data_IF_151658377420
#
_entry.id   IF_151658377420
#
_cell.length_a   1.000
_cell.length_b   1.000
_cell.length_c   1.000
_cell.angle_alpha   90.00
_cell.angle_beta   90.00
_cell.angle_gamma   90.00
#
_symmetry.space_group_name_H-M   'P 1'
#
loop_
_entity.id
_entity.type
_entity.pdbx_description
1 polymer ?
#
# COMPACT_ATOMS: atom_id res chain seq x y z
N UNK A 1 -53.57 -32.38 13.65
CA UNK A 1 -53.73 -32.92 12.32
C UNK A 1 -53.11 -31.78 11.45
N UNK A 2 -51.91 -32.12 11.08
CA UNK A 2 -51.97 -31.75 9.53
C UNK A 2 -51.94 -30.21 8.71
N UNK A 3 -51.12 -29.27 8.96
CA UNK A 3 -49.57 -29.37 7.59
C UNK A 3 -50.23 -28.27 6.72
N UNK A 4 -49.56 -27.72 6.22
CA UNK A 4 -48.82 -26.59 5.41
C UNK A 4 -49.49 -25.17 5.80
N UNK A 5 -48.35 -24.38 5.79
CA UNK A 5 -47.16 -23.48 4.31
C UNK A 5 -47.88 -22.31 4.11
N UNK A 6 -47.25 -21.08 4.43
CA UNK A 6 -46.95 -20.56 3.46
C UNK A 6 -45.95 -19.35 3.78
N UNK A 7 -45.02 -19.65 3.07
CA UNK A 7 -43.61 -18.80 2.73
C UNK A 7 -43.97 -17.23 1.80
N UNK A 8 -43.61 -16.22 2.70
CA UNK A 8 -43.37 -15.10 1.88
C UNK A 8 -41.83 -14.37 1.99
N UNK A 9 -41.05 -14.51 1.65
CA UNK A 9 -40.11 -14.15 1.26
C UNK A 9 -40.46 -12.37 1.05
N UNK A 10 -39.97 -11.44 1.70
CA UNK A 10 -39.46 -9.75 1.17
C UNK A 10 -38.18 -9.27 1.62
N UNK A 11 -37.43 -10.09 0.54
CA UNK A 11 -36.89 -9.52 -0.57
C UNK A 11 -35.72 -8.30 0.03
N UNK A 12 -33.79 -9.06 0.07
CA UNK A 12 -33.14 -7.91 0.00
C UNK A 12 -33.64 -6.70 -0.90
N UNK A 13 -33.54 -5.65 -0.23
CA UNK A 13 -32.87 -4.49 -1.07
C UNK A 13 -31.30 -4.65 -0.85
N UNK A 14 -31.11 -5.30 -2.14
CA UNK A 14 -29.99 -5.16 -2.36
C UNK A 14 -29.51 -3.41 -2.58
N UNK A 15 -28.99 -2.86 -1.82
CA UNK A 15 -28.22 -1.52 -1.85
C UNK A 15 -27.77 -2.02 -3.00
N UNK A 16 -28.30 -1.76 -4.41
CA UNK A 16 -26.94 -1.35 -5.58
C UNK A 16 -26.66 -0.01 -5.44
N UNK A 17 -25.94 0.26 -4.37
CA UNK A 17 -24.69 0.95 -4.71
C UNK A 17 -23.78 0.51 -5.61
N UNK A 18 -24.18 0.74 -6.52
CA UNK A 18 -23.30 0.22 -8.10
C UNK A 18 -22.64 1.56 -7.78
N UNK A 19 -21.27 1.62 -7.33
CA UNK A 19 -20.61 2.35 -7.38
C UNK A 19 -19.48 2.32 -8.41
N UNK A 20 -20.06 2.76 -9.96
CA UNK A 20 -19.53 2.50 -10.94
C UNK A 20 -17.91 2.69 -10.70
N UNK A 21 -17.04 1.88 -10.73
CA UNK A 21 -16.10 1.58 -10.38
C UNK A 21 -15.27 2.82 -11.77
N UNK A 22 -14.90 3.45 -11.91
CA UNK A 22 -14.36 4.66 -12.82
C UNK A 22 -13.42 3.19 -13.87
N UNK A 23 -13.39 3.10 -15.24
CA UNK A 23 -12.51 2.31 -16.13
C UNK A 23 -11.66 1.92 -15.84
N UNK A 24 -10.61 3.26 -15.22
CA UNK A 24 -9.40 3.43 -14.62
C UNK A 24 -9.30 2.48 -12.98
N UNK A 25 -10.00 2.43 -12.33
CA UNK A 25 -10.40 1.72 -11.07
C UNK A 25 -10.71 0.45 -10.94
N UNK A 26 -11.13 -0.39 -12.43
CA UNK A 26 -11.25 -1.17 -11.91
C UNK A 26 -10.56 -1.99 -12.81
N UNK A 27 -9.64 -1.50 -13.66
CA UNK A 27 -8.22 -1.35 -14.37
C UNK A 27 -7.41 -2.02 -13.09
N UNK A 28 -6.70 -1.27 -12.47
CA UNK A 28 -6.24 -1.04 -11.55
C UNK A 28 -6.16 -1.63 -10.41
N UNK A 29 -7.44 -2.18 -9.75
CA UNK A 29 -8.06 -3.48 -8.76
C UNK A 29 -7.74 -4.56 -9.80
N UNK A 30 -7.31 -4.88 -11.55
CA UNK A 30 -7.39 -6.06 -11.65
C UNK A 30 -5.43 -6.35 -11.95
N UNK A 31 -4.84 -4.84 -11.85
CA UNK A 31 -3.47 -5.07 -12.26
C UNK A 31 -2.85 -5.47 -10.92
N UNK A 32 -3.58 -4.84 -10.09
CA UNK A 32 -3.13 -4.56 -8.61
C UNK A 32 -3.09 -6.70 -7.77
N UNK A 33 -4.37 -7.22 -8.13
CA UNK A 33 -4.74 -8.37 -8.12
C UNK A 33 -3.54 -8.95 -8.33
N UNK A 34 -3.36 -8.99 -9.78
CA UNK A 34 -1.98 -9.82 -10.77
C UNK A 34 -1.15 -9.78 -10.11
N UNK A 35 -0.54 -8.42 -9.40
CA UNK A 35 0.41 -8.12 -8.90
C UNK A 35 0.71 -9.38 -7.33
N UNK A 36 -0.32 -8.85 -6.83
CA UNK A 36 -0.69 -9.32 -5.33
C UNK A 36 -0.06 -10.90 -5.49
N UNK A 37 -0.70 -11.28 -6.58
CA UNK A 37 -0.98 -13.00 -6.76
C UNK A 37 0.67 -13.01 -7.25
N UNK A 38 0.86 -12.61 -7.92
CA UNK A 38 2.42 -12.80 -7.97
C UNK A 38 2.48 -13.07 -9.40
N UNK A 39 2.06 -12.73 -10.29
CA UNK A 39 1.44 -13.10 -11.65
C UNK A 39 1.47 -11.91 -12.58
N UNK A 40 3.00 -11.94 -12.32
CA UNK A 40 4.14 -10.23 -13.24
C UNK A 40 3.64 -10.07 -14.09
N UNK A 41 4.18 -11.23 -15.40
CA UNK A 41 3.84 -11.46 -16.79
C UNK A 41 2.61 -10.86 -16.92
N UNK A 42 1.45 -11.55 -16.62
CA UNK A 42 0.16 -11.07 -16.95
C UNK A 42 -0.01 -9.53 -16.82
N UNK A 43 0.49 -9.52 -15.26
CA UNK A 43 0.40 -7.61 -14.85
C UNK A 43 1.13 -6.53 -15.43
N UNK A 44 2.43 -6.81 -16.15
CA UNK A 44 3.29 -6.50 -16.99
C UNK A 44 2.67 -5.98 -18.06
N UNK A 45 2.34 -7.13 -18.63
CA UNK A 45 0.72 -7.34 -20.38
C UNK A 45 0.34 -6.57 -20.02
N UNK A 46 -0.93 -6.65 -19.30
CA UNK A 46 -1.75 -5.63 -18.97
C UNK A 46 -1.54 -4.15 -18.41
N UNK A 47 -0.84 -4.11 -17.42
CA UNK A 47 -0.67 -2.55 -17.49
C UNK A 47 0.16 -1.93 -19.00
N UNK A 48 1.50 -2.37 -19.26
CA UNK A 48 1.39 -2.33 -21.00
C UNK A 48 0.66 -1.44 -22.19
N UNK A 49 -0.22 -2.48 -22.05
CA UNK A 49 -1.25 -2.89 -23.17
C UNK A 49 -2.35 -1.58 -23.18
N UNK A 50 -2.66 -1.56 -22.00
CA UNK A 50 -3.76 -0.07 -21.29
C UNK A 50 -3.53 1.05 -20.99
N UNK A 51 -1.98 1.63 -21.19
CA UNK A 51 -1.39 2.12 -20.72
C UNK A 51 -2.77 3.58 -20.64
N UNK A 52 -3.06 3.95 -21.91
CA UNK A 52 -4.21 5.00 -22.33
C UNK A 52 -4.69 5.46 -21.36
N UNK A 53 -5.51 3.64 -21.16
CA UNK A 53 -7.07 3.99 -20.64
C UNK A 53 -7.01 4.29 -18.62
N UNK A 54 -5.06 4.00 -18.44
CA UNK A 54 -4.83 4.51 -16.65
C UNK A 54 -4.72 5.93 -16.53
N UNK A 55 -5.51 6.42 -15.48
CA UNK A 55 -4.60 7.32 -15.23
C UNK A 55 -3.00 7.47 -15.07
N UNK A 56 -2.24 8.47 -15.49
CA UNK A 56 -0.72 8.54 -15.34
C UNK A 56 -0.43 8.09 -13.77
N UNK A 57 -0.76 8.57 -13.10
CA UNK A 57 -0.96 8.70 -11.25
C UNK A 57 -0.84 7.00 -11.29
N UNK A 58 -2.23 6.43 -11.59
CA UNK A 58 -1.98 4.87 -11.26
C UNK A 58 -1.12 3.95 -12.14
N UNK A 59 -0.74 4.60 -13.50
CA UNK A 59 0.35 4.01 -14.24
C UNK A 59 1.81 4.04 -12.95
N UNK A 60 1.93 5.12 -12.94
CA UNK A 60 3.30 5.19 -12.13
C UNK A 60 3.02 3.77 -10.68
N UNK A 61 1.96 4.15 -9.53
CA UNK A 61 2.05 3.22 -8.78
C UNK A 61 1.67 2.01 -9.20
N UNK A 62 1.42 1.13 -9.84
CA UNK A 62 1.50 -0.37 -10.34
C UNK A 62 2.44 -0.39 -10.49
N UNK A 63 3.31 0.64 -12.21
CA UNK A 63 5.03 0.17 -12.24
C UNK A 63 5.75 0.13 -11.12
N UNK A 64 5.62 0.88 -9.94
CA UNK A 64 6.65 0.94 -8.89
C UNK A 64 6.05 -0.12 -8.10
N UNK A 65 4.83 -0.62 -7.88
CA UNK A 65 4.27 -1.60 -7.22
C UNK A 65 4.84 -3.24 -7.77
N UNK A 66 4.62 -2.87 -9.04
CA UNK A 66 5.19 -4.52 -10.08
C UNK A 66 6.85 -4.82 -9.71
N UNK A 67 7.10 -3.66 -9.51
CA UNK A 67 8.69 -3.78 -9.48
C UNK A 67 9.57 -4.16 -8.28
N UNK A 68 8.78 -3.27 -7.29
CA UNK A 68 9.19 -3.45 -5.66
C UNK A 68 9.03 -5.46 -5.52
N UNK A 69 7.45 -6.08 -6.35
CA UNK A 69 7.62 -7.16 -5.96
C UNK A 69 8.46 -8.24 -6.72
N UNK A 70 8.62 -7.64 -7.53
CA UNK A 70 9.73 -8.77 -8.48
C UNK A 70 10.92 -8.50 -7.63
N UNK A 71 11.26 -7.08 -7.40
CA UNK A 71 12.57 -7.17 -6.74
C UNK A 71 12.71 -7.57 -5.78
N UNK A 72 11.94 -7.75 -4.70
CA UNK A 72 12.09 -8.35 -3.31
C UNK A 72 11.86 -10.00 -2.99
N UNK A 73 11.01 -10.35 -4.15
CA UNK A 73 10.82 -11.78 -4.35
C UNK A 73 12.32 -12.41 -4.63
N UNK A 74 12.58 -11.90 -5.69
CA UNK A 74 14.22 -12.18 -6.85
C UNK A 74 15.02 -11.54 -6.63
N UNK A 75 15.57 -11.46 -5.35
CA UNK A 75 17.01 -10.40 -5.16
C UNK A 75 17.90 -10.72 -5.70
N UNK A 76 18.92 -10.04 -6.46
CA UNK A 76 19.34 -10.40 -7.28
C UNK A 76 20.23 -8.71 -7.72
N UNK A 77 21.75 -9.00 -7.68
CA UNK A 77 22.60 -7.54 -8.43
C UNK A 77 22.35 -6.82 -9.37
N UNK A 78 21.46 -8.06 -10.30
CA UNK A 78 20.50 -7.44 -11.13
C UNK A 78 19.35 -6.54 -11.16
N UNK A 79 18.62 -7.59 -10.45
CA UNK A 79 17.21 -7.01 -10.01
C UNK A 79 17.52 -5.14 -9.34
N UNK A 80 18.16 -5.87 -8.28
CA UNK A 80 18.81 -4.47 -7.20
C UNK A 80 19.03 -2.88 -8.46
N UNK A 81 20.13 -3.15 -9.29
CA UNK A 81 20.37 -2.33 -10.55
C UNK A 81 18.97 -1.95 -11.09
N UNK A 82 18.28 -3.00 -11.87
CA UNK A 82 17.24 -2.36 -12.37
C UNK A 82 16.23 -1.75 -11.97
N UNK A 83 15.79 -2.09 -11.08
CA UNK A 83 15.04 -1.12 -9.73
C UNK A 83 15.35 0.29 -9.10
N UNK A 84 16.72 0.05 -9.21
CA UNK A 84 17.36 1.48 -9.21
C UNK A 84 17.30 2.22 -10.13
N UNK A 85 17.49 1.90 -11.52
CA UNK A 85 17.38 2.17 -12.74
C UNK A 85 15.87 2.95 -13.27
N UNK A 86 14.72 1.55 -13.13
CA UNK A 86 13.63 2.56 -13.10
C UNK A 86 13.39 3.82 -11.83
N UNK A 87 13.89 3.46 -10.36
CA UNK A 87 13.23 4.37 -9.58
C UNK A 87 13.96 5.88 -10.05
N UNK A 88 15.10 6.09 -11.02
CA UNK A 88 15.93 7.15 -11.06
C UNK A 88 15.26 7.65 -12.33
N UNK A 89 14.49 6.95 -13.64
CA UNK A 89 14.07 7.11 -14.31
C UNK A 89 12.59 8.19 -14.20
N UNK A 90 11.52 7.28 -13.35
CA UNK A 90 10.67 7.57 -12.79
C UNK A 90 10.80 8.95 -12.18
N UNK A 91 12.13 9.17 -11.29
CA UNK A 91 12.09 10.61 -10.54
C UNK A 91 12.70 11.71 -11.63
N UNK A 92 12.88 11.28 -12.73
CA UNK A 92 13.69 11.95 -13.80
C UNK A 92 12.65 12.56 -14.93
N UNK A 93 11.60 11.66 -15.30
CA UNK A 93 10.72 11.66 -15.61
C UNK A 93 9.64 13.39 -15.41
N UNK A 94 9.65 14.57 -15.69
CA UNK A 94 9.80 15.73 -15.33
C UNK A 94 7.98 16.24 -14.47
N UNK A 95 6.99 14.89 -14.58
CA UNK A 95 5.88 14.59 -14.42
C UNK A 95 5.69 14.37 -12.62
N UNK A 96 6.56 13.87 -12.30
CA UNK A 96 6.93 13.38 -10.67
C UNK A 96 7.37 15.05 -10.22
N UNK A 97 8.10 15.81 -11.12
CA UNK A 97 8.85 17.16 -10.63
C UNK A 97 7.71 18.23 -10.82
N UNK A 98 7.14 18.65 -9.53
CA UNK A 98 6.66 20.14 -9.56
C UNK A 98 4.92 20.13 -8.75
N UNK A 99 4.36 19.44 -9.37
CA UNK A 99 2.73 19.30 -9.36
C UNK A 99 1.94 18.84 -8.16
N UNK A 100 2.37 17.25 -8.18
CA UNK A 100 1.82 16.35 -7.68
C UNK A 100 2.73 15.82 -6.74
N UNK A 101 2.51 16.50 -5.23
CA UNK A 101 3.05 16.09 -4.16
C UNK A 101 2.43 14.30 -3.68
N UNK A 102 1.81 14.10 -3.81
CA UNK A 102 1.54 12.28 -3.35
C UNK A 102 1.77 11.47 -4.39
N UNK A 103 2.22 11.92 -5.39
CA UNK A 103 3.18 10.98 -6.29
C UNK A 103 4.22 11.10 -6.00
N UNK A 104 5.07 11.78 -5.29
CA UNK A 104 6.58 12.33 -5.28
C UNK A 104 6.08 11.86 -4.12
N UNK A 105 5.33 11.32 -2.70
CA UNK A 105 5.35 10.75 -1.69
C UNK A 105 5.43 9.39 -1.75
N UNK A 106 4.32 9.04 -2.90
CA UNK A 106 4.68 7.49 -2.75
C UNK A 106 5.92 6.51 -3.69
N UNK A 107 6.53 7.69 -4.85
CA UNK A 107 8.22 7.39 -5.33
C UNK A 107 9.12 7.83 -3.84
N UNK A 108 9.17 8.49 -3.12
CA UNK A 108 9.73 8.46 -1.71
C UNK A 108 9.96 7.32 -1.13
N UNK A 109 8.55 6.70 -0.53
CA UNK A 109 8.08 5.27 0.01
C UNK A 109 8.90 3.90 -0.49
N UNK A 110 8.63 4.13 -1.74
CA UNK A 110 9.47 2.97 -2.79
C UNK A 110 10.85 3.11 -2.61
N UNK A 111 11.56 4.34 -3.04
CA UNK A 111 13.15 4.44 -2.76
C UNK A 111 13.85 4.32 -1.12
N UNK A 112 12.78 4.69 -0.25
CA UNK A 112 13.23 4.37 1.16
C UNK A 112 12.89 3.21 1.59
N UNK A 113 12.26 2.76 0.87
CA UNK A 113 11.79 0.88 1.04
C UNK A 113 13.03 0.37 0.66
N UNK A 114 13.59 0.46 -0.72
CA UNK A 114 14.95 0.27 -1.29
C UNK A 114 16.53 -0.02 -0.48
N UNK A 115 16.66 1.76 -0.31
CA UNK A 115 17.58 1.96 0.39
C UNK A 115 17.76 1.30 2.03
N UNK A 116 16.53 0.81 2.35
CA UNK A 116 16.87 0.19 3.58
C UNK A 116 16.96 -1.64 3.36
N UNK A 117 16.46 -1.52 2.71
CA UNK A 117 16.89 -2.79 2.42
C UNK A 117 17.85 -3.50 1.93
N UNK A 118 19.03 -2.66 1.68
CA UNK A 118 19.98 -2.52 0.96
C UNK A 118 21.35 -1.82 2.18
N UNK A 119 20.79 -1.72 3.63
CA UNK A 119 21.09 -0.92 4.52
C UNK A 119 21.72 0.22 4.17
N UNK A 120 21.56 1.21 3.65
CA UNK A 120 22.18 2.47 3.33
C UNK A 120 20.94 3.61 4.07
N UNK A 121 21.83 3.85 4.84
CA UNK A 121 21.04 4.48 6.05
C UNK A 121 21.45 5.76 5.60
N UNK A 122 22.66 6.20 5.00
CA UNK A 122 22.89 7.79 4.76
C UNK A 122 22.10 8.17 3.56
N UNK A 123 21.68 6.98 3.06
CA UNK A 123 20.69 7.50 1.73
C UNK A 123 19.18 7.64 2.49
N UNK A 124 18.93 6.86 3.72
CA UNK A 124 17.66 7.08 4.09
C UNK A 124 17.18 8.38 4.57
N UNK A 125 18.18 8.51 5.24
CA UNK A 125 18.14 10.01 6.16
C UNK A 125 18.04 10.76 5.61
N UNK A 126 18.16 10.73 4.17
CA UNK A 126 17.99 12.14 3.30
C UNK A 126 16.69 12.40 2.70
N UNK A 127 16.16 10.84 2.32
CA UNK A 127 14.92 10.43 1.58
C UNK A 127 13.71 10.99 2.82
N UNK A 128 14.42 10.63 4.09
CA UNK A 128 13.64 10.93 5.28
C UNK A 128 13.42 12.45 5.55
N UNK A 129 14.17 13.24 5.48
CA UNK A 129 14.12 14.57 5.30
C UNK A 129 13.70 15.45 4.55
N UNK A 130 13.55 15.01 2.98
CA UNK A 130 12.77 14.83 1.31
C UNK A 130 11.32 14.59 2.04
N UNK A 131 10.33 13.79 2.59
CA UNK A 131 9.67 13.14 2.90
C UNK A 131 8.80 14.02 3.76
N UNK A 132 9.34 14.43 4.92
CA UNK A 132 9.41 15.76 5.73
C UNK A 132 9.15 17.04 5.15
N UNK A 133 9.79 16.92 4.34
CA UNK A 133 9.58 18.67 3.35
C UNK A 133 8.25 18.28 2.16
N UNK A 134 7.76 17.46 1.59
CA UNK A 134 6.79 17.01 1.10
C UNK A 134 5.52 16.96 2.03
N UNK A 135 5.44 16.39 2.45
CA UNK A 135 4.36 16.41 4.35
C UNK A 135 4.06 17.65 4.60
N UNK A 136 4.64 18.71 4.72
CA UNK A 136 4.78 19.77 5.02
C UNK A 136 4.30 20.84 3.78
N UNK A 137 4.40 20.21 2.69
CA UNK A 137 4.05 20.87 1.26
C UNK A 137 2.23 20.72 1.38
N UNK A 138 1.91 19.67 1.55
CA UNK A 138 0.75 18.97 1.04
C UNK A 138 -0.25 19.41 2.03
N UNK A 139 -0.07 20.62 3.19
CA UNK A 139 -1.08 20.71 3.75
C UNK A 139 -1.39 22.70 3.36
N UNK A 140 -1.33 22.85 1.91
CA UNK A 140 -1.76 24.09 1.34
C UNK A 140 -2.35 24.68 0.56
N UNK A 141 -2.34 23.28 -0.50
CA UNK A 141 -3.11 23.53 -1.90
C UNK A 141 -4.10 22.28 -1.78
N UNK A 142 -5.47 22.64 -1.66
CA UNK A 142 -7.03 22.11 -1.20
C UNK A 142 -6.68 21.69 -3.33
N UNK A 143 -6.35 20.56 -4.10
CA UNK A 143 -6.57 20.00 -4.88
C UNK A 143 -7.75 18.72 -4.42
N UNK A 144 -8.66 18.72 -5.39
CA UNK A 144 -9.85 17.58 -4.86
C UNK A 144 -8.97 16.59 -5.57
N UNK A 145 -8.10 15.95 -4.71
CA UNK A 145 -7.38 14.16 -5.56
C UNK A 145 -9.12 13.47 -5.17
N UNK A 146 -9.44 12.78 -6.56
CA UNK A 146 -9.90 11.15 -6.41
C UNK A 146 -9.82 10.43 -5.03
N UNK A 147 -10.96 10.08 -5.01
CA UNK A 147 -11.42 9.51 -3.14
C UNK A 147 -10.23 8.43 -2.80
N UNK A 148 -9.77 7.37 -4.16
CA UNK A 148 -8.74 6.30 -3.96
C UNK A 148 -7.49 6.79 -3.68
N UNK A 149 -6.94 8.25 -4.44
CA UNK A 149 -5.53 8.71 -4.29
C UNK A 149 -5.64 9.57 -2.95
N UNK A 150 -6.59 10.15 -2.81
CA UNK A 150 -6.29 10.10 -1.23
C UNK A 150 -6.13 9.14 0.39
N UNK A 151 -7.04 8.03 -0.31
CA UNK A 151 -6.91 7.46 1.16
C UNK A 151 -5.70 6.60 1.02
N UNK A 152 -4.51 6.27 -0.10
CA UNK A 152 -3.34 6.46 -0.42
C UNK A 152 -2.35 6.98 0.08
N UNK A 153 -2.71 8.65 0.02
CA UNK A 153 -1.48 9.57 0.32
C UNK A 153 -2.02 9.40 2.14
N UNK A 154 -3.19 9.41 2.45
CA UNK A 154 -3.29 8.89 4.04
C UNK A 154 -2.81 8.21 4.49
N UNK A 155 -2.81 7.02 3.77
CA UNK A 155 -2.05 5.49 4.28
C UNK A 155 -0.48 6.48 4.29
N UNK A 156 -0.08 6.43 3.21
CA UNK A 156 1.92 6.61 3.29
C UNK A 156 1.70 7.96 4.33
N UNK A 157 1.17 8.55 4.61
CA UNK A 157 1.30 9.71 5.78
C UNK A 157 1.54 9.01 7.10
N UNK A 158 0.33 8.14 7.28
CA UNK A 158 0.38 7.31 8.76
C UNK A 158 1.05 6.56 8.96
N UNK A 159 1.71 5.88 7.77
CA UNK A 159 2.79 4.84 8.02
C UNK A 159 4.11 5.77 8.31
N UNK A 160 4.55 6.95 7.80
CA UNK A 160 5.48 7.62 8.23
C UNK A 160 5.22 8.15 9.10
N UNK A 161 4.17 8.85 10.11
CA UNK A 161 4.36 9.22 11.03
C UNK A 161 4.70 8.09 12.04
N UNK A 162 3.81 6.82 12.07
CA UNK A 162 4.50 5.82 12.57
C UNK A 162 5.99 5.43 12.76
N UNK A 163 6.44 5.33 11.97
CA UNK A 163 7.77 4.86 11.63
C UNK A 163 8.64 5.87 12.34
N UNK A 164 8.48 7.89 12.11
CA UNK A 164 9.26 8.60 12.26
C UNK A 164 9.85 8.65 13.97
N UNK A 165 8.16 8.14 14.47
CA UNK A 165 8.41 8.48 16.20
C UNK A 165 8.49 7.07 16.97
N UNK A 166 8.77 5.94 15.82
CA UNK A 166 9.69 4.62 16.72
C UNK A 166 11.06 5.01 16.94
N UNK A 167 11.40 5.99 16.26
CA UNK A 167 13.53 5.97 16.29
C UNK A 167 13.87 6.90 17.55
N UNK A 168 12.90 7.11 18.60
CA UNK A 168 13.52 7.65 19.67
C UNK A 168 12.72 7.19 20.76
N UNK A 169 13.25 6.30 21.54
CA UNK A 169 13.01 5.44 22.58
C UNK A 169 12.62 6.22 24.07
N UNK A 170 13.13 7.87 23.94
CA UNK A 170 13.15 8.59 25.21
C UNK A 170 11.78 9.02 25.23
N UNK A 171 10.46 8.38 25.84
CA UNK A 171 9.72 8.48 27.05
C UNK A 171 8.51 10.18 26.54
N UNK A 172 8.78 10.44 25.60
CA UNK A 172 8.01 11.90 25.11
C UNK A 172 6.73 11.11 25.11
N UNK A 173 5.33 11.48 25.44
CA UNK A 173 4.52 11.19 26.07
C UNK A 173 3.53 11.83 24.34
N UNK A 174 3.78 12.55 24.00
CA UNK A 174 3.41 13.28 22.74
C UNK A 174 3.94 12.55 21.19
N UNK A 175 5.10 11.74 21.37
CA UNK A 175 5.31 10.97 20.35
C UNK A 175 4.57 9.70 20.26
N UNK A 176 4.53 8.86 21.51
CA UNK A 176 3.53 7.67 22.01
C UNK A 176 2.41 8.19 21.54
N UNK A 177 1.68 9.44 21.71
CA UNK A 177 0.64 9.83 21.35
C UNK A 177 0.36 9.96 19.62
N UNK A 178 1.60 10.32 18.82
CA UNK A 178 1.39 10.51 17.58
C UNK A 178 1.39 9.04 16.82
N UNK A 179 2.33 8.23 17.71
CA UNK A 179 2.58 6.78 16.90
C UNK A 179 0.46 5.88 17.37
N UNK A 180 0.37 5.87 18.17
CA UNK A 180 -0.85 5.59 18.79
C UNK A 180 -2.00 5.71 17.66
N UNK A 181 -1.74 7.14 17.43
CA UNK A 181 -2.87 8.09 16.49
C UNK A 181 -2.80 7.45 14.73
N UNK A 182 -1.09 7.60 14.51
CA UNK A 182 -0.96 6.97 13.21
C UNK A 182 -0.84 5.42 13.07
N UNK A 183 -0.80 4.63 14.20
CA UNK A 183 -1.38 3.25 14.27
C UNK A 183 -3.07 3.36 13.74
N UNK A 184 -3.93 3.60 14.69
CA UNK A 184 -5.39 3.61 14.44
C UNK A 184 -5.77 3.93 13.34
N UNK A 185 -4.92 5.30 12.44
CA UNK A 185 -5.69 5.53 11.14
C UNK A 185 -4.96 4.44 10.22
N UNK A 186 -4.05 3.93 10.15
CA UNK A 186 -3.64 2.19 9.47
C UNK A 186 -4.67 1.32 9.58
N UNK A 187 -5.00 1.20 10.85
CA UNK A 187 -6.25 0.25 11.33
C UNK A 187 -7.53 0.20 10.50
N UNK A 188 -8.31 1.53 10.73
CA UNK A 188 -8.96 2.33 9.91
C UNK A 188 -9.06 2.02 8.58
N UNK A 189 -7.76 1.93 7.77
CA UNK A 189 -7.60 2.07 6.20
C UNK A 189 -7.66 0.75 5.87
N UNK A 190 -7.50 -0.43 6.80
CA UNK A 190 -7.10 -1.79 6.49
C UNK A 190 -8.70 -2.42 6.33
N UNK A 191 -9.79 -1.77 7.16
CA UNK A 191 -11.15 -2.34 6.78
C UNK A 191 -11.67 -1.74 5.65
N UNK A 192 -11.46 -0.60 4.97
CA UNK A 192 -12.25 0.28 3.74
C UNK A 192 -12.09 -0.63 2.40
N UNK A 193 -13.43 -0.32 2.31
CA UNK A 193 -13.62 -0.68 0.44
C UNK A 193 -12.16 -0.54 -0.27
N UNK A 194 -11.56 0.25 -0.22
CA UNK A 194 -10.81 0.56 -1.58
C UNK A 194 -9.55 -1.34 -1.56
N UNK A 195 -9.56 -1.74 -2.41
CA UNK A 195 -8.89 -3.04 -2.64
C UNK A 195 -7.69 -2.59 -1.95
N UNK A 196 -7.20 -1.69 -3.16
CA UNK A 196 -5.41 -1.44 -2.94
C UNK A 196 -5.24 -1.20 -1.79
N UNK A 197 -5.66 -0.01 -1.12
CA UNK A 197 -5.53 0.43 0.41
C UNK A 197 -5.62 -0.36 1.24
N UNK A 198 -6.25 -1.08 1.61
CA UNK A 198 -6.81 -2.27 2.33
C UNK A 198 -5.78 -2.88 2.33
N UNK A 199 -5.88 -3.52 1.52
CA UNK A 199 -4.15 -4.67 1.07
C UNK A 199 -2.75 -4.07 1.86
N UNK A 200 -2.60 -2.93 0.77
CA UNK A 200 -1.11 -2.56 2.01
C UNK A 200 -1.44 -1.83 3.50
N UNK A 201 -2.50 -1.61 3.68
CA UNK A 201 -2.35 -0.89 5.08
C UNK A 201 -2.83 -2.56 5.61
N UNK A 202 -3.35 -3.69 5.55
CA UNK A 202 -2.91 -4.78 6.11
C UNK A 202 -1.29 -5.45 6.08
N UNK A 203 -0.61 -5.31 5.06
CA UNK A 203 0.42 -5.86 4.95
C UNK A 203 1.56 -5.06 5.51
N UNK A 204 1.42 -3.47 5.68
CA UNK A 204 1.91 -3.01 7.17
C UNK A 204 1.87 -2.99 8.51
N UNK A 205 0.80 -3.33 8.24
CA UNK A 205 -0.09 -3.67 9.75
C UNK A 205 0.55 -4.90 9.99
N UNK A 206 0.25 -6.13 9.70
CA UNK A 206 1.06 -7.39 9.61
C UNK A 206 2.70 -7.40 9.77
N UNK A 207 3.25 -6.31 9.08
CA UNK A 207 4.94 -6.42 9.89
C UNK A 207 4.88 -5.47 11.34
N UNK A 208 4.28 -3.85 11.13
CA UNK A 208 4.10 -3.35 12.07
C UNK A 208 3.88 -3.94 13.76
N UNK A 209 3.10 -4.74 13.75
CA UNK A 209 2.90 -5.94 14.85
C UNK A 209 4.10 -6.77 14.91
N UNK A 210 4.24 -7.49 13.98
CA UNK A 210 5.25 -8.56 14.02
C UNK A 210 6.64 -8.20 14.53
N UNK A 211 7.25 -7.28 13.88
CA UNK A 211 8.70 -6.70 13.70
C UNK A 211 8.79 -5.42 14.97
N UNK A 212 7.77 -4.44 15.49
CA UNK A 212 7.82 -3.54 16.25
C UNK A 212 6.92 -3.44 17.46
N UNK A 213 5.83 -4.12 17.34
CA UNK A 213 4.78 -3.91 18.62
C UNK A 213 4.98 -4.94 19.41
N UNK A 214 5.83 -6.24 18.63
CA UNK A 214 5.84 -7.64 19.31
C UNK A 214 4.44 -7.99 19.74
N UNK A 215 3.51 -8.02 18.82
CA UNK A 215 2.11 -8.20 18.53
C UNK A 215 1.81 -9.53 18.08
N UNK A 216 2.10 -10.91 17.64
CA UNK A 216 2.01 -11.76 16.67
C UNK A 216 0.34 -12.29 16.60
N UNK A 217 0.11 -11.91 17.54
CA UNK A 217 -1.61 -12.61 17.20
C UNK A 217 -2.39 -11.24 16.58
N UNK A 218 -2.03 -10.47 16.64
CA UNK A 218 -2.61 -9.43 15.93
C UNK A 218 -2.38 -9.23 14.22
N UNK A 219 -0.69 -9.25 14.23
CA UNK A 219 -0.22 -9.64 13.07
C UNK A 219 -0.70 -10.53 12.04
N UNK A 220 -0.69 -11.59 12.75
CA UNK A 220 -1.58 -12.90 12.41
C UNK A 220 -2.96 -13.19 11.75
N UNK A 221 -4.07 -12.06 12.27
CA UNK A 221 -5.07 -11.60 11.61
C UNK A 221 -4.94 -10.90 10.13
N UNK A 222 -4.03 -9.92 10.34
CA UNK A 222 -3.81 -9.15 9.22
C UNK A 222 -3.30 -10.33 7.95
N UNK A 223 -1.91 -10.72 7.91
CA UNK A 223 -2.08 -11.88 7.45
C UNK A 223 -2.69 -13.30 6.71
N UNK A 224 -3.74 -13.76 7.68
CA UNK A 224 -4.50 -14.04 7.49
C UNK A 224 -5.55 -13.67 6.16
N UNK A 225 -5.67 -11.99 6.84
CA UNK A 225 -6.83 -11.95 5.54
C UNK A 225 -6.24 -12.15 3.91
N UNK A 226 -4.45 -11.58 4.12
CA UNK A 226 -3.80 -11.52 2.81
C UNK A 226 -4.06 -12.76 2.46
N UNK A 227 -3.53 -13.52 3.14
CA UNK A 227 -3.35 -15.32 2.41
C UNK A 227 -4.89 -15.47 1.65
N UNK A 228 -5.78 -15.30 2.36
CA UNK A 228 -7.28 -15.71 1.66
C UNK A 228 -8.08 -14.79 0.43
N UNK A 229 -7.55 -13.71 0.49
CA UNK A 229 -7.55 -12.77 -0.75
C UNK A 229 -6.75 -12.91 -1.92
N UNK A 230 -5.14 -13.60 -0.97
CA UNK A 230 -4.47 -13.49 -2.33
C UNK A 230 -3.24 -14.91 -1.58
N UNK A 231 -4.47 -15.66 -2.72
CA UNK A 231 -3.67 -17.41 -1.92
C UNK A 231 -2.59 -18.27 -2.75
N UNK A 232 -2.11 -17.02 -3.92
CA UNK A 232 -0.73 -17.56 -4.73
C UNK A 232 -0.01 -16.29 -3.85
N UNK A 233 0.36 -15.17 -3.03
CA UNK A 233 1.25 -14.61 -2.86
C UNK A 233 2.00 -15.66 -1.54
N UNK A 234 3.35 -16.20 -1.71
CA UNK A 234 4.37 -16.80 -0.87
C UNK A 234 4.58 -15.99 -0.07
N UNK A 235 5.20 -15.02 0.37
CA UNK A 235 5.80 -13.92 1.12
C UNK A 235 4.46 -13.81 2.45
N UNK A 236 3.05 -13.86 1.89
CA UNK A 236 2.13 -13.33 2.70
C UNK A 236 1.70 -15.08 3.43
N UNK A 237 2.03 -16.29 2.90
CA UNK A 237 2.17 -17.21 3.35
C UNK A 237 3.05 -17.34 4.45
N UNK A 238 4.54 -17.39 4.49
CA UNK A 238 5.90 -17.22 4.91
C UNK A 238 5.63 -16.24 6.35
N UNK A 239 5.25 -15.26 6.04
CA UNK A 239 5.19 -14.07 6.94
C UNK A 239 4.08 -14.97 8.20
N UNK A 240 2.76 -15.51 7.71
CA UNK A 240 1.59 -16.15 8.28
C UNK A 240 2.48 -17.33 9.29
N UNK A 241 3.13 -18.25 8.59
CA UNK A 241 3.87 -19.55 9.14
C UNK A 241 4.86 -19.10 10.28
N UNK A 242 5.76 -17.72 10.23
CA UNK A 242 6.79 -17.03 10.99
C UNK A 242 6.51 -17.03 12.30
N UNK A 243 5.37 -16.26 12.50
CA UNK A 243 4.32 -15.49 13.22
C UNK A 243 3.36 -16.92 14.58
N UNK A 244 3.57 -18.25 13.98
CA UNK A 244 3.28 -19.01 15.20
C UNK A 244 4.25 -20.15 15.15
N UNK A 245 5.61 -19.41 15.27
CA UNK A 245 6.62 -20.09 16.25
C UNK A 245 7.07 -18.93 17.26
#
# INVERSE_FOLDING_TARGET
MIKRCFLISIIFLANAAGSFASDDEELVNNIFMLIYNQQFPEAEMILQTHNDKLEKSSFYFLTLDLNWWKFILSPSEMSSRQYNTLLKTIKSEKNIAAEDNINRLIWLSYQMRFELKRYNFFATAVLHSEIKKVLGEINENGAEYKEGKMKLFRLYTALFKYYDNILNPFFQESKRRARAEALNEIESLAIENSRVVSTLANYFLGKIYLDYEKKPAEGNRHYKILVEKYPHNRLFREMLAMSGK
#
